data_IF_285488336058
#
_entry.id   IF_285488336058
#
_cell.length_a   1.000
_cell.length_b   1.000
_cell.length_c   1.000
_cell.angle_alpha   90.00
_cell.angle_beta   90.00
_cell.angle_gamma   90.00
#
_symmetry.space_group_name_H-M   'P 1'
#
loop_
_entity.id
_entity.type
_entity.pdbx_description
1 polymer ?
#
# COMPACT_ATOMS: atom_id res chain seq x y z
N UNK A 1 -17.10 -0.88 -4.82
CA UNK A 1 -16.76 -0.38 -4.04
C UNK A 1 -16.37 0.64 -3.66
N UNK A 2 -15.45 1.14 -4.54
CA UNK A 2 -15.27 3.06 -4.51
C UNK A 2 -16.02 3.20 -5.30
N UNK A 3 -16.61 4.25 -5.28
CA UNK A 3 -17.14 5.29 -5.72
C UNK A 3 -16.11 6.31 -6.84
N UNK A 4 -14.68 5.67 -7.41
CA UNK A 4 -13.38 6.01 -7.72
C UNK A 4 -13.95 5.51 -9.17
N UNK A 5 -13.02 6.66 -10.14
CA UNK A 5 -13.31 5.69 -11.14
C UNK A 5 -11.99 4.80 -11.73
N UNK A 6 -11.85 3.60 -12.16
CA UNK A 6 -12.99 3.20 -13.26
C UNK A 6 -14.53 2.37 -12.05
N UNK A 7 -14.15 2.30 -10.92
CA UNK A 7 -14.99 1.23 -10.11
C UNK A 7 -14.31 0.29 -9.74
N UNK A 8 -14.60 -0.39 -8.37
CA UNK A 8 -13.66 -1.76 -8.37
C UNK A 8 -14.70 -3.06 -8.17
N UNK A 9 -14.86 -4.10 -9.30
CA UNK A 9 -15.84 -5.08 -8.72
C UNK A 9 -14.98 -6.39 -9.36
N UNK A 10 -15.80 -7.52 -8.85
CA UNK A 10 -15.19 -8.80 -8.28
C UNK A 10 -13.97 -8.93 -7.83
N UNK A 11 -13.45 -9.33 -8.18
CA UNK A 11 -11.94 -9.41 -7.47
C UNK A 11 -11.29 -8.23 -7.90
N UNK A 12 -10.50 -7.76 -6.14
CA UNK A 12 -9.88 -6.55 -6.58
C UNK A 12 -8.16 -6.75 -6.04
N UNK A 13 -7.48 -6.14 -6.48
CA UNK A 13 -6.22 -6.54 -6.18
C UNK A 13 -5.44 -5.94 -4.78
N UNK A 14 -5.85 -4.83 -4.48
CA UNK A 14 -5.64 -3.94 -3.63
C UNK A 14 -6.07 -4.47 -2.01
N UNK A 15 -7.91 -4.52 -2.19
CA UNK A 15 -8.48 -5.00 -1.18
C UNK A 15 -7.99 -6.95 -0.87
N UNK A 16 -7.91 -7.35 -2.11
CA UNK A 16 -7.29 -8.74 -1.60
C UNK A 16 -6.18 -8.98 -1.02
N UNK A 17 -5.49 -7.98 -1.31
CA UNK A 17 -4.01 -8.40 -0.94
C UNK A 17 -3.81 -8.04 0.52
N UNK A 18 -4.92 -7.17 1.15
CA UNK A 18 -4.98 -6.12 2.49
C UNK A 18 -5.54 -7.37 3.50
N UNK A 19 -7.01 -7.96 2.56
CA UNK A 19 -7.38 -9.33 3.18
C UNK A 19 -6.43 -10.16 3.68
N UNK A 20 -5.48 -10.88 2.99
CA UNK A 20 -4.95 -12.03 2.98
C UNK A 20 -3.86 -11.66 4.14
N UNK A 21 -3.10 -9.88 3.95
CA UNK A 21 -2.05 -9.59 5.13
C UNK A 21 -2.89 -9.74 6.41
N UNK A 22 -4.29 -9.27 6.73
CA UNK A 22 -5.30 -9.46 7.53
C UNK A 22 -5.48 -10.72 8.34
N UNK A 23 -5.26 -11.78 7.20
CA UNK A 23 -5.79 -13.08 7.56
C UNK A 23 -4.32 -13.75 7.89
N UNK A 24 -3.09 -13.64 7.38
CA UNK A 24 -1.70 -13.64 8.61
C UNK A 24 -1.82 -13.29 9.95
N UNK A 25 -2.12 -12.05 10.03
CA UNK A 25 -2.25 -11.71 11.08
C UNK A 25 -3.15 -12.41 11.94
N UNK A 26 -3.97 -12.74 11.68
CA UNK A 26 -4.95 -13.14 12.58
C UNK A 26 -4.64 -14.55 12.54
N UNK A 27 -3.86 -15.59 11.89
CA UNK A 27 -3.29 -16.54 11.89
C UNK A 27 -2.76 -16.77 12.84
N UNK A 28 -1.53 -15.68 12.97
CA UNK A 28 -0.47 -15.51 13.99
C UNK A 28 -1.21 -15.13 15.50
N UNK A 29 -2.35 -14.27 15.14
CA UNK A 29 -2.45 -14.73 16.63
C UNK A 29 -3.78 -16.03 17.35
N UNK A 30 -3.79 -16.41 16.43
CA UNK A 30 -4.72 -17.34 16.73
C UNK A 30 -3.99 -18.67 17.67
N UNK A 31 -2.61 -18.49 16.57
CA UNK A 31 -1.38 -19.71 17.68
C UNK A 31 -1.06 -19.16 18.62
N UNK A 32 -1.10 -17.98 18.90
CA UNK A 32 -0.67 -17.48 20.01
C UNK A 32 -1.48 -17.72 21.26
N UNK A 33 -3.23 -17.51 21.07
CA UNK A 33 -3.43 -18.40 22.14
C UNK A 33 -4.22 -19.64 22.13
N UNK A 34 -3.29 -20.13 21.24
CA UNK A 34 -3.55 -21.43 21.53
C UNK A 34 -5.03 -22.49 20.30
N UNK A 35 -5.48 -21.58 19.47
CA UNK A 35 -6.79 -22.04 18.71
C UNK A 35 -5.67 -22.24 17.16
N UNK A 36 -5.45 -23.49 17.37
CA UNK A 36 -4.38 -23.90 16.17
C UNK A 36 -5.75 -24.18 14.78
N UNK A 37 -7.10 -24.97 15.41
CA UNK A 37 -7.65 -24.75 14.36
C UNK A 37 -7.94 -24.08 13.58
N UNK A 38 -8.30 -22.88 14.22
CA UNK A 38 -8.66 -21.21 13.55
C UNK A 38 -7.42 -20.92 12.59
N UNK A 39 -6.27 -20.70 12.83
CA UNK A 39 -5.20 -20.67 12.77
C UNK A 39 -5.05 -21.30 11.39
N UNK A 40 -5.13 -22.62 11.30
CA UNK A 40 -4.76 -23.50 9.79
C UNK A 40 -6.03 -22.89 8.86
N UNK A 41 -6.97 -22.75 9.17
CA UNK A 41 -8.15 -21.63 8.21
C UNK A 41 -7.57 -20.74 7.94
N UNK A 42 -7.37 -19.85 8.32
CA UNK A 42 -6.24 -18.41 8.12
C UNK A 42 -5.61 -18.98 7.09
N UNK A 43 -4.73 -19.84 7.26
CA UNK A 43 -3.60 -20.44 6.30
C UNK A 43 -3.89 -21.05 5.27
N UNK A 44 -5.22 -21.74 5.14
CA UNK A 44 -5.67 -22.03 3.84
C UNK A 44 -6.43 -20.98 3.47
N UNK A 45 -7.20 -19.90 4.01
CA UNK A 45 -7.69 -19.12 2.85
C UNK A 45 -6.27 -17.53 2.79
N UNK A 46 -5.29 -17.99 3.02
CA UNK A 46 -4.25 -17.07 2.36
C UNK A 46 -3.68 -18.01 0.94
N UNK A 47 -3.73 -19.23 1.32
CA UNK A 47 -3.02 -20.36 0.29
C UNK A 47 -4.20 -19.84 -1.26
N UNK A 48 -5.26 -20.11 -0.66
CA UNK A 48 -6.28 -19.95 -1.84
C UNK A 48 -6.82 -18.36 -2.14
N UNK A 49 -6.33 -17.46 -1.41
CA UNK A 49 -7.02 -16.27 -1.36
C UNK A 49 -5.24 -15.78 -2.47
N UNK A 50 -4.08 -15.97 -2.25
CA UNK A 50 -2.52 -15.49 -3.14
C UNK A 50 -2.67 -16.85 -4.18
N UNK A 51 -3.54 -17.38 -4.83
CA UNK A 51 -3.65 -18.35 -5.52
C UNK A 51 -4.55 -17.97 -6.46
N UNK A 52 -5.94 -17.30 -6.29
CA UNK A 52 -6.81 -16.91 -7.01
C UNK A 52 -5.94 -15.01 -7.62
N UNK A 53 -5.42 -14.59 -6.72
CA UNK A 53 -4.60 -13.61 -7.18
C UNK A 53 -3.77 -13.75 -8.11
N UNK A 54 -2.60 -14.94 -8.09
CA UNK A 54 -2.21 -15.26 -9.63
C UNK A 54 -2.93 -15.64 -10.84
N UNK A 55 -4.10 -16.21 -10.17
CA UNK A 55 -4.91 -16.98 -11.35
C UNK A 55 -5.69 -15.94 -12.45
N UNK A 56 -6.01 -15.13 -11.59
CA UNK A 56 -7.12 -14.09 -12.03
C UNK A 56 -6.74 -12.65 -12.01
N UNK A 57 -5.82 -12.27 -11.29
CA UNK A 57 -5.14 -10.60 -11.56
C UNK A 57 -3.66 -10.40 -12.14
N UNK A 58 -2.82 -11.55 -11.89
CA UNK A 58 -1.62 -11.25 -12.46
C UNK A 58 -1.85 -10.89 -13.62
N UNK A 59 -0.98 -9.85 -14.69
CA UNK A 59 -0.73 -9.57 -16.16
C UNK A 59 0.37 -9.50 -16.38
N UNK A 60 0.79 -10.68 -17.44
CA UNK A 60 2.20 -10.41 -17.77
C UNK A 60 2.99 -9.31 -18.47
N UNK A 61 2.64 -8.38 -18.09
CA UNK A 61 2.65 -6.57 -17.95
C UNK A 61 3.56 -6.68 -17.05
N UNK A 62 3.65 -7.38 -16.05
CA UNK A 62 4.28 -7.18 -14.70
C UNK A 62 3.51 -6.62 -13.61
N UNK A 63 2.51 -6.81 -13.19
CA UNK A 63 1.43 -6.22 -12.50
C UNK A 63 0.31 -6.81 -12.09
N UNK A 64 -0.40 -6.67 -11.28
CA UNK A 64 -1.81 -7.26 -10.83
C UNK A 64 -2.72 -6.41 -11.25
N UNK A 65 -3.83 -6.73 -12.53
CA UNK A 65 -5.18 -6.36 -12.56
C UNK A 65 -5.68 -5.37 -10.90
N UNK A 66 -6.17 -4.59 -11.45
CA UNK A 66 -6.87 -3.71 -10.36
C UNK A 66 -8.02 -4.19 -9.87
N UNK A 67 -8.72 -4.80 -10.98
CA UNK A 67 -9.92 -5.46 -10.50
C UNK A 67 -10.14 -6.97 -11.86
N UNK A 68 -11.27 -7.33 -11.48
CA UNK A 68 -11.62 -8.56 -12.47
C UNK A 68 -13.05 -9.08 -11.95
N UNK A 69 -14.06 -8.85 -12.68
CA UNK A 69 -15.14 -9.28 -12.66
C UNK A 69 -15.73 -10.97 -13.31
N UNK A 70 -15.65 -11.82 -12.83
CA UNK A 70 -15.82 -12.97 -13.64
C UNK A 70 -16.79 -13.53 -14.06
N UNK A 71 -18.11 -12.41 -13.85
CA UNK A 71 -19.34 -13.04 -13.68
C UNK A 71 -19.72 -12.12 -14.73
N UNK A 72 -19.32 -11.19 -15.24
CA UNK A 72 -19.91 -10.35 -16.50
C UNK A 72 -18.14 -10.41 -17.16
N UNK A 73 -16.98 -10.92 -16.75
CA UNK A 73 -15.81 -10.73 -17.65
C UNK A 73 -15.24 -9.27 -18.12
N UNK A 74 -15.71 -8.95 -16.80
CA UNK A 74 -14.95 -7.15 -17.43
C UNK A 74 -13.65 -6.98 -16.64
N UNK A 75 -12.49 -6.29 -17.00
CA UNK A 75 -11.11 -6.25 -16.38
C UNK A 75 -10.85 -4.83 -15.93
N UNK A 76 -9.86 -4.67 -15.24
CA UNK A 76 -9.30 -3.61 -15.16
C UNK A 76 -8.34 -3.35 -16.20
N UNK A 77 -7.97 -2.29 -17.25
CA UNK A 77 -6.91 -2.08 -17.56
C UNK A 77 -5.56 -1.04 -17.01
N UNK A 78 -6.31 -0.38 -16.12
CA UNK A 78 -4.95 0.71 -15.05
C UNK A 78 -4.48 -0.18 -14.09
N UNK A 79 -3.71 0.36 -13.97
CA UNK A 79 -2.17 0.35 -12.89
C UNK A 79 -2.73 0.85 -11.44
N UNK A 80 -3.09 0.08 -10.44
CA UNK A 80 -3.33 0.82 -9.13
C UNK A 80 -2.26 1.16 -8.47
N UNK A 81 -1.98 2.42 -8.22
CA UNK A 81 -0.43 2.52 -7.49
C UNK A 81 -0.51 2.09 -6.22
N UNK A 82 -1.19 2.00 -5.63
CA UNK A 82 -1.06 1.43 -4.31
C UNK A 82 -1.43 0.47 -3.57
N UNK A 83 -1.27 -0.96 -5.20
CA UNK A 83 -1.87 -2.36 -4.62
C UNK A 83 -1.71 -2.90 -4.11
N UNK A 84 0.02 -2.91 -3.46
CA UNK A 84 0.62 -3.63 -2.41
C UNK A 84 1.15 -3.09 -1.23
N UNK A 85 -0.13 -2.09 -0.95
CA UNK A 85 -0.43 -1.60 0.68
C UNK A 85 -0.64 -3.38 2.01
N UNK A 86 -1.23 -4.08 1.49
CA UNK A 86 -1.11 -5.21 2.19
C UNK A 86 0.25 -6.44 2.27
N UNK A 87 1.80 -5.97 1.19
CA UNK A 87 2.73 -6.14 1.05
C UNK A 87 3.53 -5.52 2.30
N UNK A 88 3.01 -4.13 2.78
CA UNK A 88 3.51 -3.03 3.62
C UNK A 88 3.19 -3.80 4.86
N UNK A 89 1.91 -4.47 5.10
CA UNK A 89 1.44 -4.74 6.21
C UNK A 89 2.25 -6.04 6.72
N UNK A 90 2.19 -7.00 5.49
CA UNK A 90 3.05 -7.98 6.15
C UNK A 90 4.43 -7.84 6.65
N UNK A 91 5.31 -6.85 5.65
CA UNK A 91 6.75 -7.03 5.97
C UNK A 91 7.01 -5.45 7.16
N UNK A 92 6.05 -5.39 7.44
CA UNK A 92 5.68 -4.36 8.67
C UNK A 92 5.84 -4.82 10.08
N UNK A 93 4.78 -6.07 9.65
CA UNK A 93 4.24 -7.11 11.04
C UNK A 93 5.62 -8.24 11.13
N UNK A 94 6.29 -8.03 10.54
CA UNK A 94 7.49 -9.61 10.40
C UNK A 94 6.26 -10.81 9.82
N UNK A 95 5.73 -10.90 8.98
CA UNK A 95 4.53 -11.74 8.29
C UNK A 95 5.57 -12.43 7.05
N UNK A 96 5.19 -13.33 6.78
CA UNK A 96 5.04 -14.56 5.44
C UNK A 96 4.28 -13.40 4.18
N UNK A 97 5.44 -13.02 3.71
CA UNK A 97 4.74 -12.23 2.25
C UNK A 97 3.40 -13.33 1.34
N UNK A 98 2.25 -12.74 1.17
CA UNK A 98 1.09 -13.70 0.55
C UNK A 98 1.89 -14.13 -0.95
N UNK A 99 2.41 -13.40 -1.34
CA UNK A 99 2.50 -13.19 -3.21
C UNK A 99 4.04 -13.40 -2.89
N UNK A 100 4.19 -14.39 -4.26
CA UNK A 100 5.70 -14.38 -5.22
C UNK A 100 6.92 -13.33 -4.83
N UNK A 101 7.80 -13.34 -3.95
CA UNK A 101 9.01 -12.44 -4.23
C UNK A 101 8.96 -11.68 -5.50
N UNK A 102 9.30 -12.32 -6.41
CA UNK A 102 9.68 -11.88 -7.69
C UNK A 102 8.21 -11.21 -8.43
N UNK A 103 7.15 -11.45 -8.12
CA UNK A 103 6.18 -10.61 -8.27
C UNK A 103 6.10 -9.29 -7.23
N UNK A 104 6.23 -9.35 -6.22
CA UNK A 104 6.20 -8.24 -5.68
C UNK A 104 6.99 -7.24 -6.46
N UNK A 105 8.44 -7.65 -6.41
CA UNK A 105 9.51 -6.93 -6.77
C UNK A 105 9.15 -6.33 -8.58
N UNK A 106 8.48 -7.32 -9.19
CA UNK A 106 8.26 -6.89 -10.80
C UNK A 106 6.83 -5.47 -10.43
N UNK A 107 6.16 -5.81 -9.55
CA UNK A 107 5.06 -5.03 -9.37
C UNK A 107 5.33 -3.49 -8.88
N UNK A 108 6.46 -3.46 -8.08
CA UNK A 108 6.79 -2.05 -7.63
C UNK A 108 7.72 -1.53 -8.44
N UNK A 109 8.57 -2.04 -9.38
CA UNK A 109 9.49 -1.65 -10.63
C UNK A 109 8.05 -1.59 -11.69
N UNK A 110 6.81 -2.07 -11.63
CA UNK A 110 5.85 -1.75 -12.83
C UNK A 110 5.58 -0.04 -12.12
N UNK A 111 4.98 0.22 -11.53
CA UNK A 111 4.60 1.17 -10.37
C UNK A 111 5.17 2.68 -10.25
N UNK A 112 6.99 2.03 -10.10
CA UNK A 112 7.84 3.17 -10.35
C UNK A 112 8.10 3.93 -11.99
N UNK A 113 7.86 3.31 -12.91
CA UNK A 113 7.77 3.17 -14.53
C UNK A 113 6.39 4.16 -14.81
N UNK A 114 5.19 3.75 -14.16
CA UNK A 114 4.13 4.43 -14.54
C UNK A 114 3.56 5.35 -13.45
N UNK A 115 2.89 5.00 -12.42
CA UNK A 115 2.07 5.85 -11.24
C UNK A 115 2.82 7.11 -10.65
N UNK A 116 4.65 6.76 -10.12
CA UNK A 116 5.43 7.29 -9.83
C UNK A 116 5.57 8.40 -11.08
N UNK A 117 6.33 7.68 -11.79
CA UNK A 117 6.37 8.51 -13.03
C UNK A 117 5.89 9.85 -13.52
N UNK A 118 4.04 9.53 -13.66
CA UNK A 118 3.26 10.38 -13.30
C UNK A 118 3.07 12.01 -12.49
N UNK A 119 3.98 11.50 -11.15
CA UNK A 119 4.02 12.22 -10.24
C UNK A 119 4.85 12.97 -9.62
N UNK A 120 4.73 14.42 -9.39
CA UNK A 120 5.96 15.20 -8.94
C UNK A 120 6.16 15.19 -7.23
N UNK A 121 5.19 14.98 -6.67
CA UNK A 121 4.90 14.65 -5.22
C UNK A 121 5.11 13.08 -4.47
N UNK A 122 4.79 12.02 -5.49
CA UNK A 122 4.29 10.68 -4.75
C UNK A 122 3.68 9.60 -5.86
N UNK A 123 2.99 9.14 -6.14
CA UNK A 123 2.41 8.71 -7.21
C UNK A 123 0.64 8.34 -7.71
N UNK A 124 0.14 8.62 -9.02
CA UNK A 124 -0.62 8.85 -9.57
C UNK A 124 -1.67 7.47 -8.81
N UNK A 125 -2.64 7.72 -8.29
CA UNK A 125 -3.26 6.26 -8.16
C UNK A 125 -4.12 5.38 -9.45
N UNK A 126 -4.04 5.82 -10.28
CA UNK A 126 -4.35 5.29 -12.04
C UNK A 126 -3.11 5.59 -12.65
N UNK A 127 -2.84 4.90 -13.33
CA UNK A 127 -1.43 5.12 -14.97
C UNK A 127 -2.44 3.59 -16.20
N UNK A 128 -2.30 4.21 -17.04
CA UNK A 128 -2.02 3.35 -18.05
C UNK A 128 -1.06 2.35 -17.77
N UNK A 129 -0.75 0.65 -18.77
CA UNK A 129 0.03 -0.04 -18.84
C UNK A 129 1.25 0.83 -19.61
N UNK A 130 1.62 1.76 -20.26
CA UNK A 130 2.20 2.48 -21.13
C UNK A 130 2.64 3.47 -20.76
N UNK A 131 2.07 3.96 -19.30
CA UNK A 131 2.86 4.98 -18.70
C UNK A 131 2.07 6.28 -18.54
N UNK A 132 1.00 6.47 -19.31
CA UNK A 132 0.34 7.24 -19.82
C UNK A 132 -0.61 7.66 -18.94
N UNK A 133 -1.42 8.96 -18.75
CA UNK A 133 -2.36 9.32 -17.49
C UNK A 133 -3.30 9.10 -18.05
N UNK A 134 -4.49 8.35 -17.33
CA UNK A 134 -6.17 8.15 -18.13
C UNK A 134 -6.65 9.88 -17.94
N UNK A 135 -6.64 9.72 -19.24
CA UNK A 135 -7.61 10.98 -19.75
C UNK A 135 -9.13 10.90 -19.80
N UNK A 136 -10.08 10.20 -19.66
CA UNK A 136 -11.38 9.46 -19.86
C UNK A 136 -12.25 9.86 -18.94
N UNK A 137 -12.76 10.55 -18.37
CA UNK A 137 -13.55 10.99 -17.48
C UNK A 137 -15.13 10.02 -17.34
N UNK A 138 -15.39 9.21 -16.68
CA UNK A 138 -16.84 8.22 -16.85
C UNK A 138 -17.79 9.36 -16.80
N UNK A 139 -18.86 9.51 -16.96
CA UNK A 139 -19.57 10.74 -16.95
C UNK A 139 -20.35 10.39 -15.65
N UNK A 140 -20.68 11.29 -14.75
CA UNK A 140 -21.66 10.81 -13.59
C UNK A 140 -20.86 10.10 -11.99
N UNK A 141 -19.53 9.86 -12.37
CA UNK A 141 -18.78 9.59 -11.53
C UNK A 141 -17.96 10.35 -10.34
N UNK A 142 -17.39 10.83 -9.38
CA UNK A 142 -16.71 11.28 -8.81
C UNK A 142 -15.20 10.74 -9.46
N UNK A 143 -14.67 11.68 -9.95
CA UNK A 143 -12.87 11.68 -10.36
C UNK A 143 -11.87 12.35 -9.64
N UNK A 144 -11.85 11.88 -8.54
CA UNK A 144 -10.30 12.69 -7.81
C UNK A 144 -9.57 11.16 -7.78
N UNK A 145 -9.57 10.14 -8.41
CA UNK A 145 -8.82 8.87 -7.91
C UNK A 145 -8.23 8.89 -9.06
N UNK A 146 -8.36 9.31 -10.62
CA UNK A 146 -7.15 9.46 -12.01
C UNK A 146 -5.98 9.80 -11.40
N UNK A 147 -5.97 11.08 -10.25
CA UNK A 147 -4.78 12.58 -10.66
C UNK A 147 -4.32 12.24 -9.47
N UNK A 148 -4.93 11.56 -8.26
CA UNK A 148 -4.37 12.03 -6.69
C UNK A 148 -3.61 11.36 -6.73
N UNK A 149 -3.16 10.96 -5.17
CA UNK A 149 -2.64 10.25 -4.31
C UNK A 149 -3.06 10.60 -2.86
N UNK A 150 -2.94 9.54 -2.19
CA UNK A 150 -3.42 9.62 -0.46
C UNK A 150 -1.88 9.64 -0.03
N UNK A 151 -1.88 10.72 1.04
CA UNK A 151 -0.54 10.92 1.74
C UNK A 151 -0.46 9.71 2.47
N UNK A 152 -1.11 8.95 3.58
CA UNK A 152 -0.84 7.72 4.18
C UNK A 152 -0.82 6.39 3.31
N UNK A 153 -1.49 6.14 1.86
CA UNK A 153 -0.79 5.15 0.93
C UNK A 153 0.42 5.14 0.21
N UNK A 154 1.46 6.78 -0.01
CA UNK A 154 2.75 7.06 -0.52
C UNK A 154 3.24 7.00 0.32
N UNK A 155 3.28 7.07 1.71
CA UNK A 155 4.13 5.93 2.97
C UNK A 155 4.00 4.91 2.74
N UNK A 156 2.98 3.89 2.69
CA UNK A 156 3.25 2.63 2.72
C UNK A 156 4.00 2.21 1.15
N UNK A 157 3.64 2.76 -0.06
CA UNK A 157 4.60 2.55 -1.29
C UNK A 157 6.04 2.98 -1.01
N UNK A 158 6.36 3.99 -0.44
CA UNK A 158 7.38 4.23 -0.16
C UNK A 158 8.40 3.27 0.92
N UNK A 159 7.70 3.06 1.84
CA UNK A 159 8.14 1.90 2.41
C UNK A 159 8.03 -0.01 2.38
N UNK A 160 7.67 -0.26 1.15
CA UNK A 160 7.72 -1.28 0.38
C UNK A 160 8.45 -1.14 -0.30
N UNK A 161 9.14 -0.10 -0.85
CA UNK A 161 10.24 0.27 -1.71
C UNK A 161 11.52 -0.22 -0.74
N UNK A 162 11.55 0.34 0.60
CA UNK A 162 12.23 0.47 1.12
C UNK A 162 12.43 -1.34 1.93
N UNK A 163 11.31 -1.98 2.32
CA UNK A 163 11.95 -3.31 2.75
C UNK A 163 12.14 -3.92 1.21
N UNK A 164 11.77 -3.91 0.22
CA UNK A 164 12.90 -4.19 -0.72
C UNK A 164 14.05 -4.06 -1.12
N UNK A 165 14.54 -3.56 -0.38
CA UNK A 165 15.81 -2.95 -0.48
C UNK A 165 16.31 -1.74 -1.38
N UNK A 166 15.03 -1.20 -1.67
CA UNK A 166 15.20 0.54 -2.41
C UNK A 166 15.41 1.84 -1.66
N UNK A 167 15.99 1.70 -0.52
CA UNK A 167 15.64 2.33 1.02
C UNK A 167 16.04 3.79 0.55
N UNK A 168 16.95 3.79 -0.43
CA UNK A 168 17.28 5.86 -0.59
C UNK A 168 15.66 6.15 -1.49
N UNK A 169 15.46 5.40 -2.57
CA UNK A 169 14.16 5.48 -3.26
C UNK A 169 12.93 5.50 -2.91
N UNK A 170 12.85 4.99 -1.71
CA UNK A 170 11.38 5.21 -0.90
C UNK A 170 11.59 6.09 0.04
N UNK A 171 13.00 6.84 0.70
CA UNK A 171 13.18 7.60 1.21
C UNK A 171 12.72 9.34 0.30
N UNK A 172 13.27 8.98 -1.07
CA UNK A 172 12.85 9.74 -1.64
C UNK A 172 11.68 10.30 -2.15
N UNK A 173 10.62 9.39 -2.48
CA UNK A 173 9.41 9.20 -2.75
C UNK A 173 8.58 9.66 -1.29
N UNK A 174 9.11 9.49 -0.13
CA UNK A 174 8.35 9.97 1.54
C UNK A 174 8.65 11.04 1.64
N UNK A 175 10.05 11.83 0.83
CA UNK A 175 10.17 13.10 1.13
C UNK A 175 9.34 14.03 0.57
N UNK A 176 9.17 13.40 -1.08
CA UNK A 176 8.28 14.15 -1.94
C UNK A 176 7.39 15.15 -1.20
N UNK A 177 6.68 13.33 -0.59
CA UNK A 177 5.08 13.76 -0.42
C UNK A 177 5.26 14.54 1.25
N UNK A 178 6.01 14.56 1.82
CA UNK A 178 6.25 15.33 2.73
C UNK A 178 6.39 16.48 2.44
N UNK A 179 7.51 17.07 1.48
CA UNK A 179 7.87 18.80 0.90
C UNK A 179 6.50 19.33 0.28
N UNK A 180 5.67 18.24 -0.04
CA UNK A 180 4.47 18.80 -0.77
C UNK A 180 3.98 19.18 0.14
N UNK A 181 3.61 18.32 0.93
CA UNK A 181 1.94 18.39 1.86
C UNK A 181 2.51 19.22 2.83
N UNK A 182 3.34 19.12 3.41
CA UNK A 182 4.30 19.94 4.84
C UNK A 182 4.37 21.42 4.29
N UNK A 183 5.32 21.37 3.49
CA UNK A 183 6.79 22.30 3.21
C UNK A 183 6.03 23.67 2.10
N UNK A 184 4.93 22.70 0.94
CA UNK A 184 4.64 23.68 0.02
C UNK A 184 3.23 23.76 0.72
N UNK A 185 2.30 23.13 1.28
CA UNK A 185 0.86 23.96 1.29
C UNK A 185 0.98 24.12 2.61
N UNK A 186 1.93 23.34 3.71
CA UNK A 186 2.04 23.93 5.33
C UNK A 186 1.06 23.15 6.25
N UNK A 187 0.35 21.59 5.34
CA UNK A 187 -0.72 20.86 6.31
C UNK A 187 0.43 20.16 7.02
N UNK A 188 0.29 20.51 8.88
CA UNK A 188 0.96 20.31 9.49
C UNK A 188 0.05 19.35 10.42
N UNK A 189 -1.37 19.85 10.88
CA UNK A 189 -2.15 19.00 11.61
C UNK A 189 -3.80 18.43 10.96
N UNK A 190 -3.48 19.51 9.76
CA UNK A 190 -4.90 19.33 8.37
C UNK A 190 -4.27 18.62 7.74
N UNK A 191 -3.59 17.29 7.72
CA UNK A 191 -3.19 17.16 6.53
C UNK A 191 -4.71 16.39 6.23
N UNK A 192 -4.87 16.58 4.28
CA UNK A 192 -5.54 15.99 3.49
C UNK A 192 -5.71 14.68 3.00
N UNK A 193 -7.02 13.76 2.84
CA UNK A 193 -7.13 13.03 2.55
C UNK A 193 -6.75 12.15 1.44
N UNK A 194 -6.73 13.24 0.05
CA UNK A 194 -6.57 13.58 -0.96
C UNK A 194 -5.84 14.55 -1.53
N UNK A 195 -4.49 14.35 -2.38
CA UNK A 195 -3.42 15.60 -2.99
C UNK A 195 -3.66 15.20 -4.49
N UNK A 196 -3.68 16.04 -5.73
CA UNK A 196 -3.32 16.10 -6.68
C UNK A 196 -2.03 15.39 -6.69
N UNK A 197 -1.73 14.55 -7.59
CA UNK A 197 -0.95 13.83 -8.27
C UNK A 197 0.26 14.37 -9.38
N UNK A 198 -1.01 14.69 -10.09
CA UNK A 198 -0.34 14.88 -11.72
C UNK A 198 -0.12 16.29 -11.78
N UNK A 199 -0.07 17.07 -10.76
CA UNK A 199 0.09 18.84 -11.06
C UNK A 199 1.70 18.70 -10.24
N UNK A 200 2.80 19.49 -10.31
CA UNK A 200 3.63 20.08 -9.57
C UNK A 200 3.68 21.25 -8.55
N UNK A 201 2.08 21.37 -8.13
CA UNK A 201 1.43 21.94 -7.02
C UNK A 201 0.97 21.25 -6.14
N UNK A 202 0.20 19.82 -7.05
CA UNK A 202 0.30 19.07 -5.77
C UNK A 202 -1.11 19.28 -4.64
N UNK A 203 -1.99 20.42 -5.00
CA UNK A 203 -3.19 21.05 -4.29
C UNK A 203 -4.13 20.29 -3.63
N UNK A 204 -4.72 20.03 -2.51
CA UNK A 204 -6.01 20.14 -1.76
C UNK A 204 -6.96 19.23 -2.71
N UNK A 205 -7.35 18.12 -2.75
CA UNK A 205 -8.19 17.61 -3.84
C UNK A 205 -9.76 17.66 -2.91
N UNK A 206 -9.14 17.20 -1.89
CA UNK A 206 -10.17 16.49 -0.91
C UNK A 206 -9.62 16.38 1.20
N UNK A 207 -10.49 16.67 1.95
CA UNK A 207 -10.59 16.19 3.28
C UNK A 207 -9.56 16.93 4.49
N UNK A 208 -9.66 16.64 5.20
CA UNK A 208 -9.21 17.26 6.34
C UNK A 208 -8.84 15.99 7.74
N UNK A 209 -8.19 16.61 8.37
CA UNK A 209 -7.67 15.67 9.85
C UNK A 209 -7.78 14.36 9.21
N UNK A 210 -6.67 13.85 8.48
CA UNK A 210 -6.70 12.36 8.16
C UNK A 210 -5.75 11.80 8.96
N UNK A 211 -6.48 11.04 10.07
CA UNK A 211 -5.70 10.28 11.05
C UNK A 211 -4.40 9.25 10.59
N UNK A 212 -5.18 8.80 9.35
CA UNK A 212 -4.44 7.28 8.93
C UNK A 212 -2.89 7.86 8.34
N UNK A 213 -2.44 9.20 8.24
CA UNK A 213 -1.00 9.87 8.52
C UNK A 213 -0.13 9.16 9.41
N UNK A 214 -0.99 9.09 10.56
CA UNK A 214 0.57 8.88 11.35
C UNK A 214 1.19 7.30 11.05
N UNK A 215 0.81 6.87 10.09
CA UNK A 215 1.61 5.74 9.34
C UNK A 215 2.97 6.29 8.96
N UNK A 216 3.25 7.67 9.36
CA UNK A 216 4.42 8.18 9.32
C UNK A 216 5.32 7.67 10.67
N UNK A 217 4.98 7.33 11.05
CA UNK A 217 5.78 6.72 12.44
C UNK A 217 6.27 4.94 11.95
N UNK A 218 5.84 4.72 10.89
CA UNK A 218 6.20 3.46 10.43
C UNK A 218 7.73 3.63 10.11
N UNK A 219 8.00 4.86 9.14
CA UNK A 219 8.86 5.25 8.58
C UNK A 219 10.17 4.51 8.90
N UNK A 220 10.90 5.10 10.38
CA UNK A 220 11.97 4.72 10.75
C UNK A 220 12.24 2.89 10.77
N UNK A 221 11.35 2.18 11.03
CA UNK A 221 11.58 1.23 11.25
C UNK A 221 11.92 0.71 9.49
N UNK A 222 10.84 0.50 8.76
CA UNK A 222 11.35 0.34 7.33
C UNK A 222 13.09 1.06 6.75
N UNK A 223 13.36 2.15 6.93
CA UNK A 223 14.49 2.72 6.95
C UNK A 223 15.54 1.63 7.55
N UNK A 224 15.23 1.19 8.68
CA UNK A 224 16.26 0.78 9.49
C UNK A 224 15.81 -1.41 9.04
N UNK A 225 15.31 -1.42 8.13
CA UNK A 225 14.86 -3.03 7.97
C UNK A 225 14.05 -3.71 8.75
N UNK A 226 13.46 -2.83 9.94
CA UNK A 226 13.12 -3.94 10.98
C UNK A 226 11.37 -4.07 10.84
N UNK A 227 10.97 -4.78 11.56
CA UNK A 227 9.07 -4.57 11.85
C UNK A 227 8.99 -4.01 13.09
N UNK A 228 7.65 -3.84 12.92
CA UNK A 228 7.38 -3.08 14.41
C UNK A 228 7.46 -3.97 15.64
N UNK A 229 7.68 -5.28 15.54
CA UNK A 229 8.05 -5.73 16.64
C UNK A 229 9.88 -5.34 17.48
N UNK A 230 10.42 -5.28 16.44
CA UNK A 230 11.61 -4.74 16.81
C UNK A 230 12.12 -4.01 18.42
N UNK A 231 11.05 -2.74 18.83
CA UNK A 231 10.79 -2.29 19.91
C UNK A 231 11.17 -2.99 21.37
N UNK A 232 10.27 -4.04 21.45
CA UNK A 232 9.64 -4.83 22.11
C UNK A 232 10.58 -6.16 22.26
N UNK A 233 11.58 -6.37 20.84
CA UNK A 233 12.82 -7.72 21.57
C UNK A 233 13.77 -7.11 22.88
N UNK A 234 14.28 -8.23 22.89
CA UNK A 234 15.60 -7.99 23.89
C UNK A 234 16.37 -7.08 23.63
N UNK A 235 16.87 -5.70 24.47
CA UNK A 235 17.59 -4.97 23.75
C UNK A 235 16.81 -3.53 23.84
N UNK A 236 15.52 -4.11 22.45
CA UNK A 236 14.86 -3.02 22.00
C UNK A 236 14.16 -1.86 23.21
N UNK A 237 13.55 -1.06 22.38
CA UNK A 237 13.27 0.71 23.40
C UNK A 237 12.52 -0.38 24.42
N UNK A 238 11.28 -1.15 24.62
CA UNK A 238 10.66 -1.31 25.77
C UNK A 238 11.41 -1.94 26.60
N UNK A 239 12.28 -2.84 26.54
CA UNK A 239 12.86 -3.93 27.65
C UNK A 239 14.06 -3.01 28.05
N UNK A 240 14.66 -2.02 27.31
CA UNK A 240 15.00 -1.08 28.09
C UNK A 240 14.53 -0.09 28.75
N UNK A 241 12.92 0.26 28.76
CA UNK A 241 12.56 1.43 29.64
C UNK A 241 11.87 0.00 31.01
N UNK A 242 11.20 -0.58 30.19
CA UNK A 242 11.40 -1.96 31.64
C UNK A 242 12.40 -1.94 32.45
N UNK A 243 13.66 -2.14 32.16
CA UNK A 243 14.58 -2.47 33.18
C UNK A 243 15.07 -1.24 33.96
N UNK A 244 14.59 -0.09 33.18
CA UNK A 244 14.82 0.91 33.69
C UNK A 244 14.29 1.26 34.69
N UNK A 245 12.54 1.20 34.67
CA UNK A 245 11.95 0.92 35.69
C UNK A 245 11.80 0.05 36.80
N UNK A 246 12.47 -0.84 36.49
CA UNK A 246 12.93 -1.82 37.55
C UNK A 246 13.94 -1.63 39.03
N UNK A 247 14.47 -0.19 38.48
CA UNK A 247 15.78 0.40 39.44
C UNK A 247 15.11 1.37 40.24
#
# INVERSE_FOLDING_TARGET
>A
FEADYPGWLGCVAHVGLLHLAQARITERIARQVGDDTFAEQCAEWVRLGAQAMEDRLWDERGYYLNFFDPVKGIKSEFIFGYQMDGQWVTDHHGLPSALPADRVRTTLETIKQTNVALSASAATNYAMPDGSPIRKKKEGTWDYGRFSYFPPEACMLAMNYMYEGEVDFGLDLARRMWENVVCTHGYTWDVPNIMRGDTDTGERVFGSDYYQDMILWSLPAAIAQQNVSAPCQPGGLVDRVMRAAAK
#
